data_IF_865872878371
#
_entry.id   IF_865872878371
#
_cell.length_a   1.000
_cell.length_b   1.000
_cell.length_c   1.000
_cell.angle_alpha   90.00
_cell.angle_beta   90.00
_cell.angle_gamma   90.00
#
_symmetry.space_group_name_H-M   'P 1'
#
loop_
_entity.id
_entity.type
_entity.pdbx_description
1 polymer ?
#
# COMPACT_ATOMS: atom_id res chain seq x y z
N UNK A 1 -24.38 -13.99 -0.27
CA UNK A 1 -23.40 -14.96 0.85
C UNK A 1 -22.88 -15.93 0.00
N UNK A 2 -21.23 -15.55 0.18
CA UNK A 2 -20.13 -16.38 -0.43
C UNK A 2 -19.96 -17.93 0.52
N UNK A 3 -20.34 -17.45 1.73
CA UNK A 3 -20.04 -18.57 2.38
C UNK A 3 -21.02 -18.93 3.66
N UNK A 4 -21.41 -19.83 4.32
CA UNK A 4 -22.07 -19.74 5.58
C UNK A 4 -21.00 -20.06 7.03
N UNK A 5 -21.35 -19.54 8.00
CA UNK A 5 -20.66 -19.44 9.09
C UNK A 5 -20.81 -20.98 9.97
N UNK A 6 -19.76 -21.41 10.72
CA UNK A 6 -20.00 -22.81 11.01
C UNK A 6 -20.65 -22.16 12.34
N UNK A 7 -20.26 -21.36 12.62
CA UNK A 7 -21.12 -20.62 14.55
C UNK A 7 -21.20 -19.48 14.43
N UNK A 8 -21.84 -18.67 15.67
CA UNK A 8 -22.21 -17.36 15.68
C UNK A 8 -22.90 -16.69 14.79
N UNK A 9 -23.38 -15.81 14.80
CA UNK A 9 -24.69 -15.13 13.88
C UNK A 9 -23.83 -13.35 13.53
N UNK A 10 -24.45 -13.43 11.98
CA UNK A 10 -23.90 -11.95 11.82
C UNK A 10 -25.01 -11.33 11.46
N UNK A 11 -25.46 -9.97 12.23
CA UNK A 11 -26.07 -9.12 11.66
C UNK A 11 -25.76 -8.03 11.60
N UNK A 12 -26.51 -7.98 9.64
CA UNK A 12 -26.37 -6.32 8.97
C UNK A 12 -27.55 -5.59 8.89
N UNK A 13 -27.24 -4.07 9.74
CA UNK A 13 -28.38 -3.64 8.89
C UNK A 13 -28.17 -2.75 7.73
N UNK A 14 -29.17 -2.24 6.83
CA UNK A 14 -29.19 -1.78 5.44
C UNK A 14 -28.80 -2.58 4.73
N UNK A 15 -28.17 -1.55 3.63
CA UNK A 15 -27.81 -2.44 2.01
C UNK A 15 -26.34 -2.74 2.18
N UNK A 16 -25.78 -3.78 1.70
CA UNK A 16 -24.44 -4.00 1.80
C UNK A 16 -23.31 -4.17 0.27
N UNK A 17 -22.75 -3.13 0.04
CA UNK A 17 -22.21 -3.19 -1.01
C UNK A 17 -20.87 -3.84 -1.24
N UNK A 18 -20.35 -4.46 -2.09
CA UNK A 18 -19.16 -5.45 -1.98
C UNK A 18 -18.16 -4.79 -3.47
N UNK A 19 -16.98 -4.49 -3.06
CA UNK A 19 -15.92 -3.77 -3.92
C UNK A 19 -15.09 -5.23 -3.89
N UNK A 20 -15.72 -6.13 -4.59
CA UNK A 20 -14.28 -7.72 -4.30
C UNK A 20 -14.39 -8.37 -5.60
N UNK A 21 -14.61 -7.72 -6.96
CA UNK A 21 -14.59 -8.74 -8.03
C UNK A 21 -15.09 -7.75 -9.15
N UNK A 22 -14.90 -6.00 -9.41
CA UNK A 22 -15.06 -4.74 -10.14
C UNK A 22 -15.31 -5.70 -11.66
N UNK A 23 -14.77 -6.23 -12.04
CA UNK A 23 -14.92 -6.69 -13.41
C UNK A 23 -16.22 -8.05 -13.54
N UNK A 24 -16.46 -8.60 -12.84
CA UNK A 24 -17.06 -9.81 -12.67
C UNK A 24 -19.06 -9.67 -13.47
N UNK A 25 -19.04 -7.93 -13.16
CA UNK A 25 -20.73 -7.69 -13.24
C UNK A 25 -20.25 -6.93 -14.75
N UNK A 26 -19.53 -7.21 -15.42
CA UNK A 26 -19.34 -6.08 -16.86
C UNK A 26 -19.26 -7.34 -18.08
N UNK A 27 -20.72 -7.22 -18.76
CA UNK A 27 -20.76 -7.90 -19.96
C UNK A 27 -20.27 -6.88 -21.25
N UNK A 28 -19.28 -7.98 -22.01
CA UNK A 28 -18.47 -7.30 -22.73
C UNK A 28 -19.32 -6.95 -24.34
N UNK A 29 -20.68 -7.83 -24.51
CA UNK A 29 -21.07 -7.30 -25.78
C UNK A 29 -22.09 -6.55 -25.67
N UNK A 30 -22.43 -5.81 -24.33
CA UNK A 30 -23.11 -4.15 -24.29
C UNK A 30 -21.92 -3.65 -23.97
N UNK A 31 -22.98 -2.19 -24.56
CA UNK A 31 -22.35 -0.67 -24.43
C UNK A 31 -22.15 -0.56 -22.77
N UNK A 32 -21.33 0.78 -22.98
CA UNK A 32 -20.96 0.77 -21.41
C UNK A 32 -21.84 1.45 -21.01
N UNK A 33 -23.27 2.27 -21.32
CA UNK A 33 -24.57 2.72 -20.79
C UNK A 33 -24.83 1.36 -19.81
N UNK A 34 -25.61 0.36 -21.16
CA UNK A 34 -26.10 -0.70 -20.89
C UNK A 34 -25.13 -1.41 -19.92
N UNK A 35 -23.79 -1.44 -19.94
CA UNK A 35 -23.61 -2.11 -18.59
C UNK A 35 -23.69 -1.29 -17.10
N UNK A 36 -23.86 -0.03 -17.37
CA UNK A 36 -23.85 0.90 -16.20
C UNK A 36 -25.55 0.30 -15.19
N UNK A 37 -26.70 0.38 -16.38
CA UNK A 37 -27.81 -0.08 -15.88
C UNK A 37 -27.49 -1.44 -15.28
N UNK A 38 -27.18 -2.74 -15.89
CA UNK A 38 -26.84 -4.16 -15.87
C UNK A 38 -26.29 -4.23 -14.30
N UNK A 39 -25.28 -3.13 -14.23
CA UNK A 39 -24.23 -3.82 -13.11
C UNK A 39 -24.97 -2.83 -11.97
N UNK A 40 -25.20 -1.75 -12.06
CA UNK A 40 -26.31 -0.73 -10.84
C UNK A 40 -26.91 -1.55 -10.56
N UNK A 41 -28.11 -2.46 -11.23
CA UNK A 41 -29.42 -3.20 -10.79
C UNK A 41 -28.57 -4.29 -10.23
N UNK A 42 -27.72 -5.26 -10.65
CA UNK A 42 -26.91 -6.99 -10.57
C UNK A 42 -26.21 -6.11 -8.52
N UNK A 43 -26.14 -4.73 -8.29
CA UNK A 43 -25.92 -4.08 -7.19
C UNK A 43 -26.47 -3.90 -6.39
N UNK A 44 -28.00 -3.94 -6.83
CA UNK A 44 -28.83 -3.57 -5.89
C UNK A 44 -29.98 -1.68 -6.03
N UNK A 45 -28.88 -1.07 -6.85
CA UNK A 45 -29.42 -0.04 -7.65
C UNK A 45 -31.18 -0.20 -7.83
N UNK A 46 -32.17 0.05 -7.76
CA UNK A 46 -33.21 0.91 -8.41
C UNK A 46 -32.78 1.13 -9.91
N UNK A 47 -33.49 1.03 -10.99
CA UNK A 47 -33.71 1.86 -12.52
C UNK A 47 -33.66 3.44 -12.48
N UNK A 48 -34.53 3.87 -11.52
CA UNK A 48 -34.32 5.32 -11.19
C UNK A 48 -33.22 5.49 -10.55
N UNK A 49 -32.46 4.86 -9.44
CA UNK A 49 -31.55 5.67 -8.94
C UNK A 49 -29.76 5.61 -9.83
N UNK A 50 -30.15 4.43 -10.85
CA UNK A 50 -29.41 4.26 -11.59
C UNK A 50 -29.03 5.43 -12.99
N UNK A 51 -30.53 6.14 -13.01
CA UNK A 51 -30.94 7.07 -14.37
C UNK A 51 -30.30 8.08 -13.66
N UNK A 52 -30.93 8.70 -12.35
CA UNK A 52 -30.27 9.73 -11.72
C UNK A 52 -28.92 10.20 -11.63
N UNK A 53 -27.67 8.85 -11.58
CA UNK A 53 -26.50 8.84 -10.83
C UNK A 53 -25.72 8.90 -12.46
N UNK A 54 -26.41 8.31 -13.48
CA UNK A 54 -25.85 8.15 -14.95
C UNK A 54 -24.67 8.59 -15.21
N UNK A 55 -24.58 10.38 -15.38
CA UNK A 55 -23.86 11.23 -15.70
C UNK A 55 -22.59 11.31 -14.88
N UNK A 56 -22.60 11.33 -13.24
CA UNK A 56 -22.04 10.88 -12.28
C UNK A 56 -21.32 10.07 -12.48
N UNK A 57 -21.84 8.91 -12.83
CA UNK A 57 -20.97 7.55 -12.74
C UNK A 57 -20.10 7.80 -14.42
N UNK A 58 -20.57 8.44 -15.70
CA UNK A 58 -19.74 8.44 -16.83
C UNK A 58 -18.34 9.32 -16.64
N UNK A 59 -18.93 10.56 -15.98
CA UNK A 59 -17.41 11.79 -15.78
C UNK A 59 -16.76 10.69 -15.26
N UNK A 60 -17.14 9.75 -13.55
CA UNK A 60 -16.33 9.17 -12.76
C UNK A 60 -15.03 8.25 -13.70
N UNK A 61 -15.59 7.44 -14.38
CA UNK A 61 -15.18 6.59 -14.68
C UNK A 61 -14.56 7.39 -16.65
N UNK A 62 -14.79 8.51 -16.93
CA UNK A 62 -13.93 9.08 -17.77
C UNK A 62 -14.24 8.68 -19.05
N UNK A 63 -15.50 8.03 -19.86
CA UNK A 63 -15.54 7.08 -20.35
C UNK A 63 -16.87 8.04 -21.54
N UNK A 64 -17.03 9.49 -21.34
CA UNK A 64 -18.16 9.91 -21.76
C UNK A 64 -18.39 9.68 -23.64
N UNK A 65 -16.58 9.80 -24.57
CA UNK A 65 -16.61 9.73 -25.36
C UNK A 65 -16.71 8.11 -25.87
N UNK A 66 -16.96 7.05 -25.23
CA UNK A 66 -16.84 5.88 -25.63
C UNK A 66 -18.34 5.21 -24.50
N UNK A 67 -18.66 5.79 -24.11
CA UNK A 67 -20.26 5.42 -23.38
C UNK A 67 -21.22 4.41 -24.30
N UNK A 68 -21.23 4.73 -25.43
CA UNK A 68 -22.55 4.05 -26.44
C UNK A 68 -21.41 2.85 -27.38
N UNK A 69 -20.33 2.76 -26.86
CA UNK A 69 -19.44 1.55 -27.33
C UNK A 69 -19.93 0.06 -26.92
N UNK A 70 -19.39 -0.81 -27.50
CA UNK A 70 -19.63 -2.34 -26.72
C UNK A 70 -18.36 -2.45 -25.80
N UNK A 71 -18.05 -3.03 -24.46
CA UNK A 71 -16.99 -3.11 -23.61
C UNK A 71 -16.11 -3.86 -23.72
N UNK A 72 -16.05 -4.77 -25.15
CA UNK A 72 -15.54 -5.59 -25.77
C UNK A 72 -14.51 -4.82 -26.10
N UNK A 73 -14.49 -3.16 -26.36
CA UNK A 73 -13.71 -2.54 -27.21
C UNK A 73 -12.68 -1.42 -26.52
N UNK A 74 -13.25 -2.05 -25.16
CA UNK A 74 -12.51 -0.77 -23.69
C UNK A 74 -11.04 -1.42 -23.91
N UNK A 75 -10.42 -0.75 -23.48
CA UNK A 75 -9.29 -0.66 -22.66
C UNK A 75 -9.43 -1.74 -21.20
N UNK A 76 -8.69 -2.80 -20.70
CA UNK A 76 -8.55 -2.64 -19.22
C UNK A 76 -8.99 -1.77 -18.38
N UNK A 77 -7.92 -1.15 -18.22
CA UNK A 77 -7.80 0.46 -17.62
C UNK A 77 -9.89 0.61 -17.89
N UNK A 78 -10.69 1.04 -18.74
CA UNK A 78 -11.44 1.69 -19.22
C UNK A 78 -12.69 0.51 -18.48
N UNK A 79 -12.36 -0.88 -18.45
CA UNK A 79 -13.38 -1.62 -18.04
C UNK A 79 -13.52 -1.52 -16.65
N UNK A 80 -12.34 -1.55 -16.01
CA UNK A 80 -11.84 -1.42 -14.39
C UNK A 80 -12.40 -0.19 -14.19
N UNK A 81 -12.27 0.86 -14.72
CA UNK A 81 -12.41 2.30 -14.22
C UNK A 81 -14.40 2.58 -14.31
N UNK A 82 -14.93 1.70 -15.48
CA UNK A 82 -16.16 1.49 -15.47
C UNK A 82 -17.01 0.59 -14.23
N UNK A 83 -16.52 -0.71 -13.63
CA UNK A 83 -17.00 -1.31 -13.42
C UNK A 83 -16.89 -0.36 -11.51
N UNK A 84 -15.90 -0.04 -11.53
CA UNK A 84 -15.42 1.04 -9.85
C UNK A 84 -16.34 2.23 -10.11
N UNK A 85 -16.45 3.16 -11.14
CA UNK A 85 -17.59 3.94 -11.07
C UNK A 85 -19.14 3.50 -10.55
N UNK A 86 -19.61 2.40 -11.20
CA UNK A 86 -20.82 2.22 -10.53
C UNK A 86 -21.10 1.60 -9.51
N UNK A 87 -20.02 0.63 -8.57
CA UNK A 87 -19.78 0.52 -7.44
C UNK A 87 -19.69 1.98 -6.60
N UNK A 88 -18.97 2.54 -6.50
CA UNK A 88 -18.79 3.63 -6.22
C UNK A 88 -20.01 4.90 -6.03
N UNK A 89 -21.01 4.48 -6.72
CA UNK A 89 -22.12 5.17 -6.74
C UNK A 89 -23.46 4.69 -5.58
N UNK A 90 -22.85 3.60 -4.82
CA UNK A 90 -23.93 2.69 -4.34
C UNK A 90 -24.50 3.15 -3.31
N UNK A 91 -23.88 4.18 -2.64
CA UNK A 91 -24.09 4.63 -1.10
C UNK A 91 -24.72 3.67 -0.57
N UNK A 92 -24.01 2.19 0.21
CA UNK A 92 -24.74 1.49 1.02
C UNK A 92 -24.20 1.93 2.19
N UNK A 93 -25.39 1.19 2.91
CA UNK A 93 -25.12 1.34 5.01
C UNK A 93 -23.37 0.44 4.96
N UNK A 94 -22.92 -0.20 4.47
CA UNK A 94 -21.80 -1.00 4.46
C UNK A 94 -21.15 -1.32 3.15
N UNK A 95 -20.14 -1.00 3.24
CA UNK A 95 -19.11 -1.35 1.91
C UNK A 95 -17.97 -2.10 2.33
N UNK A 96 -18.19 -3.41 1.54
CA UNK A 96 -17.08 -4.16 1.63
C UNK A 96 -15.95 -4.04 0.28
N UNK A 97 -14.79 -3.83 0.45
CA UNK A 97 -14.06 -3.58 -0.35
C UNK A 97 -12.51 -4.64 -0.16
N UNK A 98 -12.16 -5.11 -1.27
CA UNK A 98 -11.48 -5.86 -1.18
C UNK A 98 -9.92 -5.52 -1.98
N UNK A 99 -8.75 -5.02 -1.84
CA UNK A 99 -7.39 -5.15 -2.65
C UNK A 99 -7.85 -4.34 -4.14
N UNK A 100 -9.24 -3.99 -3.87
CA UNK A 100 -9.59 -3.32 -5.45
C UNK A 100 -9.48 -1.37 -5.65
N UNK A 101 -8.52 -0.99 -4.71
CA UNK A 101 -7.98 0.13 -4.67
C UNK A 101 -6.82 0.75 -5.54
N UNK A 102 -6.04 0.01 -6.23
CA UNK A 102 -4.65 0.01 -6.54
C UNK A 102 -5.59 -0.08 -8.34
N UNK A 103 -6.44 0.18 -8.40
CA UNK A 103 -7.10 -0.05 -10.16
C UNK A 103 -6.80 1.38 -10.51
N UNK A 104 -6.50 1.40 -11.97
CA UNK A 104 -6.30 2.33 -13.23
C UNK A 104 -4.83 3.29 -12.77
N UNK A 105 -4.71 4.65 -13.36
CA UNK A 105 -3.73 5.47 -13.04
C UNK A 105 -3.75 6.39 -11.53
N UNK A 106 -2.41 6.74 -11.43
CA UNK A 106 -2.68 7.53 -10.49
C UNK A 106 -3.78 8.90 -10.34
N UNK A 107 -4.44 9.20 -10.82
CA UNK A 107 -5.02 10.07 -10.97
C UNK A 107 -6.85 9.40 -10.84
N UNK A 108 -6.84 8.15 -11.02
CA UNK A 108 -7.87 7.94 -10.72
C UNK A 108 -7.84 7.37 -9.46
N UNK A 109 -6.92 6.54 -9.06
CA UNK A 109 -7.30 5.91 -7.61
C UNK A 109 -6.94 7.24 -6.50
N UNK A 110 -6.66 8.52 -6.50
CA UNK A 110 -7.00 9.57 -6.02
C UNK A 110 -8.45 9.92 -5.81
N UNK A 111 -8.89 9.92 -7.28
CA UNK A 111 -10.74 10.13 -7.43
C UNK A 111 -11.27 8.74 -6.67
N UNK A 112 -11.07 7.75 -6.54
CA UNK A 112 -11.53 6.90 -6.02
C UNK A 112 -11.64 6.95 -4.29
N UNK A 113 -9.97 7.23 -4.01
CA UNK A 113 -9.83 7.19 -2.23
C UNK A 113 -11.20 8.61 -1.99
N UNK A 114 -10.67 9.43 -2.35
CA UNK A 114 -11.77 10.88 -2.75
C UNK A 114 -13.20 10.45 -2.23
N UNK A 115 -13.73 9.70 -3.32
CA UNK A 115 -15.03 9.00 -3.32
C UNK A 115 -15.36 8.33 -2.05
N UNK A 116 -13.98 7.34 -1.97
CA UNK A 116 -14.80 6.73 -0.43
C UNK A 116 -14.49 7.26 0.56
N UNK A 117 -13.50 8.84 0.88
CA UNK A 117 -14.17 9.33 1.95
C UNK A 117 -15.72 10.07 2.07
N UNK A 118 -15.78 10.73 0.68
CA UNK A 118 -17.38 11.46 1.15
C UNK A 118 -18.09 10.62 1.10
N UNK A 119 -18.36 8.75 0.97
CA UNK A 119 -19.50 7.79 1.35
C UNK A 119 -19.37 7.57 2.61
N UNK A 120 -17.92 7.72 3.40
CA UNK A 120 -17.46 7.44 4.66
C UNK A 120 -18.30 8.65 5.72
N UNK A 121 -17.94 9.67 5.10
CA UNK A 121 -18.38 11.10 5.49
C UNK A 121 -19.90 11.12 5.14
N UNK A 122 -20.81 10.37 4.79
CA UNK A 122 -22.22 10.72 4.80
C UNK A 122 -22.51 9.01 5.92
N UNK A 123 -21.64 8.34 6.61
CA UNK A 123 -22.41 7.39 7.67
C UNK A 123 -22.14 6.19 7.24
N UNK A 124 -21.30 5.55 5.60
CA UNK A 124 -21.54 4.19 5.49
C UNK A 124 -20.18 3.55 6.80
N UNK A 125 -20.50 2.12 6.85
CA UNK A 125 -19.77 1.59 7.55
C UNK A 125 -18.56 0.72 6.60
N UNK A 126 -17.15 1.00 6.62
CA UNK A 126 -16.49 0.11 5.58
C UNK A 126 -15.66 -0.88 5.80
N UNK A 127 -15.95 -1.84 5.52
CA UNK A 127 -14.79 -2.68 5.50
C UNK A 127 -13.65 -3.34 4.75
N UNK A 128 -12.66 -2.94 4.87
CA UNK A 128 -11.35 -2.63 4.27
C UNK A 128 -10.18 -3.91 4.36
N UNK A 129 -10.33 -4.88 3.45
CA UNK A 129 -9.06 -5.64 3.39
C UNK A 129 -7.87 -5.19 2.35
N UNK A 130 -6.57 -4.82 2.70
CA UNK A 130 -5.55 -4.50 1.61
C UNK A 130 -4.17 -5.19 2.54
N UNK A 131 -3.48 -5.89 1.51
CA UNK A 131 -2.24 -5.56 1.80
C UNK A 131 -1.04 -3.78 2.23
N UNK A 132 -1.67 -2.83 1.44
CA UNK A 132 -1.49 -1.82 1.50
C UNK A 132 -1.79 -1.00 2.53
N UNK A 133 -0.85 -1.41 3.59
CA UNK A 133 -0.85 -0.59 4.88
C UNK A 133 -0.60 0.63 5.31
N UNK A 134 -0.29 1.23 4.36
CA UNK A 134 -0.41 2.76 3.88
C UNK A 134 -2.29 3.62 4.05
N UNK A 135 -2.43 2.49 2.48
CA UNK A 135 -4.11 2.95 2.50
C UNK A 135 -4.87 2.60 3.84
N UNK A 136 -4.55 1.15 4.27
CA UNK A 136 -5.52 1.14 5.76
C UNK A 136 -5.48 2.04 6.58
N UNK A 137 -4.06 2.20 6.66
CA UNK A 137 -3.97 3.90 8.19
C UNK A 137 -4.21 5.20 7.64
N UNK A 138 -4.86 5.36 6.14
CA UNK A 138 -5.05 6.64 5.68
C UNK A 138 -6.58 6.43 5.40
N UNK A 139 -7.32 5.35 5.55
CA UNK A 139 -9.12 5.32 5.45
C UNK A 139 -9.29 4.95 6.38
N UNK A 140 -8.42 4.04 7.39
CA UNK A 140 -9.37 3.32 8.74
C UNK A 140 -9.12 3.77 10.20
N UNK A 141 -9.98 4.01 10.54
CA UNK A 141 -9.63 4.50 12.47
C UNK A 141 -9.27 3.05 13.07
N UNK A 142 -10.06 1.77 12.94
CA UNK A 142 -9.84 0.51 13.32
C UNK A 142 -9.22 -0.49 12.41
N UNK A 143 -8.16 -1.36 13.24
CA UNK A 143 -8.17 -2.52 12.19
C UNK A 143 -8.12 -3.71 12.59
N UNK A 144 -8.40 -4.80 11.93
CA UNK A 144 -8.25 -6.09 13.01
C UNK A 144 -7.49 -7.00 12.09
N UNK A 145 -6.08 -7.46 12.88
CA UNK A 145 -5.01 -8.48 12.61
C UNK A 145 -5.43 -9.71 12.63
N UNK A 146 -6.30 -10.58 11.44
CA UNK A 146 -6.01 -11.55 11.16
C UNK A 146 -5.03 -12.97 10.68
N UNK A 147 -4.63 -13.75 11.53
CA UNK A 147 -3.59 -14.48 11.55
C UNK A 147 -3.74 -16.15 11.22
N UNK A 148 -3.88 -17.35 10.83
CA UNK A 148 -4.09 -18.48 10.48
C UNK A 148 -5.87 -18.53 10.77
N UNK A 149 -6.35 -17.70 11.07
CA UNK A 149 -7.49 -17.91 11.08
C UNK A 149 -8.50 -17.20 12.54
N UNK A 150 -7.48 -17.03 13.25
CA UNK A 150 -7.53 -16.18 14.76
C UNK A 150 -7.51 -14.79 14.62
N UNK A 151 -8.39 -14.30 15.23
CA UNK A 151 -7.69 -12.77 15.74
C UNK A 151 -7.01 -12.61 16.87
N UNK A 152 -5.77 -11.57 15.76
CA UNK A 152 -4.87 -11.37 17.03
C UNK A 152 -5.06 -10.35 17.31
N UNK A 153 -4.78 -9.35 17.09
CA UNK A 153 -5.40 -7.49 17.26
C UNK A 153 -6.43 -7.51 16.88
N UNK A 154 -7.28 -6.22 18.04
CA UNK A 154 -8.24 -5.55 17.27
C UNK A 154 -8.11 -4.00 18.02
N UNK A 155 -8.23 -2.90 17.11
CA UNK A 155 -8.00 -1.82 18.10
C UNK A 155 -7.46 -0.79 17.18
N UNK A 156 -7.25 0.51 17.61
CA UNK A 156 -7.21 1.53 16.79
C UNK A 156 -5.95 1.50 15.70
N UNK A 157 -5.92 1.79 14.47
CA UNK A 157 -5.27 1.15 13.20
C UNK A 157 -3.98 1.32 13.54
N UNK A 158 -3.39 2.46 14.40
CA UNK A 158 -1.81 2.41 14.10
C UNK A 158 -1.39 1.45 15.18
N UNK A 159 -1.75 1.24 16.45
CA UNK A 159 -1.84 -0.24 17.13
C UNK A 159 -1.92 -1.36 16.48
N UNK A 160 -2.72 -1.78 16.25
CA UNK A 160 -2.60 -2.86 15.09
C UNK A 160 -1.46 -3.13 13.77
N UNK A 161 -1.26 -2.30 13.66
CA UNK A 161 -0.71 -1.93 12.53
C UNK A 161 0.94 -2.18 12.94
N UNK A 162 1.30 -1.71 14.06
CA UNK A 162 2.34 -1.63 14.81
C UNK A 162 2.75 -3.40 15.14
N UNK A 163 1.76 -3.84 15.96
CA UNK A 163 1.68 -5.59 16.44
C UNK A 163 2.36 -6.25 15.33
N UNK A 164 1.45 -5.86 13.98
CA UNK A 164 1.53 -6.50 12.48
C UNK A 164 2.90 -6.65 12.15
N UNK A 165 3.16 -5.14 12.14
CA UNK A 165 4.61 -4.43 11.37
C UNK A 165 6.07 -5.66 12.23
N UNK A 166 5.89 -5.79 13.94
CA UNK A 166 6.99 -6.51 14.60
C UNK A 166 6.78 -7.55 15.06
N UNK A 167 5.61 -8.49 14.57
CA UNK A 167 5.52 -9.78 14.31
C UNK A 167 5.87 -10.30 13.07
N UNK A 168 6.07 -9.58 12.09
CA UNK A 168 6.90 -9.53 10.89
C UNK A 168 8.31 -9.54 10.82
N UNK A 169 8.93 -8.72 12.05
CA UNK A 169 10.36 -8.71 11.97
C UNK A 169 10.65 -9.72 12.93
N UNK A 170 10.31 -10.38 13.68
CA UNK A 170 10.51 -11.73 14.66
C UNK A 170 10.22 -12.78 13.59
N UNK A 171 9.56 -12.84 12.50
CA UNK A 171 9.68 -13.80 11.30
C UNK A 171 10.80 -13.50 10.49
N UNK A 172 10.92 -12.60 10.07
CA UNK A 172 11.98 -12.13 9.54
C UNK A 172 13.58 -12.37 9.89
N UNK A 173 13.98 -12.34 11.61
CA UNK A 173 14.96 -12.32 12.14
C UNK A 173 15.39 -13.74 12.02
N UNK A 174 14.38 -14.77 12.13
CA UNK A 174 14.46 -16.34 12.06
C UNK A 174 14.37 -16.90 10.79
N UNK A 175 14.56 -16.37 9.73
CA UNK A 175 15.13 -16.77 8.28
C UNK A 175 15.88 -17.21 8.43
N UNK A 176 16.90 -18.59 8.27
CA UNK A 176 17.88 -18.54 7.78
C UNK A 176 18.54 -18.42 6.89
N UNK A 177 19.16 -17.54 7.05
CA UNK A 177 20.20 -16.97 5.33
C UNK A 177 21.52 -18.05 5.42
N UNK A 178 20.94 -19.44 4.30
CA UNK A 178 21.34 -20.18 3.59
C UNK A 178 21.40 -19.74 2.33
N UNK A 179 23.01 -19.56 1.80
CA UNK A 179 23.40 -19.55 0.59
C UNK A 179 24.64 -18.55 0.13
N UNK A 180 24.98 -18.34 -0.81
CA UNK A 180 26.70 -17.40 -1.17
C UNK A 180 27.43 -17.17 -0.04
N UNK A 181 26.46 -15.89 0.21
CA UNK A 181 26.20 -14.79 0.78
C UNK A 181 25.50 -14.94 2.20
N UNK A 182 25.62 -14.53 3.28
CA UNK A 182 25.00 -14.25 4.53
C UNK A 182 25.44 -13.10 5.27
N UNK A 183 24.21 -12.48 5.81
CA UNK A 183 24.13 -11.19 6.41
C UNK A 183 24.35 -12.09 7.94
N UNK A 184 25.67 -11.19 9.01
CA UNK A 184 26.06 -11.46 9.96
C UNK A 184 25.55 -10.60 11.07
N UNK A 185 25.39 -9.15 10.80
CA UNK A 185 24.98 -8.41 11.30
C UNK A 185 24.80 -6.69 10.43
N UNK A 186 24.07 -6.37 10.39
CA UNK A 186 23.29 -5.20 9.99
C UNK A 186 23.13 -4.19 11.03
N UNK A 187 24.03 -2.44 11.01
CA UNK A 187 23.11 -1.77 12.03
C UNK A 187 22.87 -0.41 11.13
N UNK A 188 22.25 0.55 11.46
CA UNK A 188 21.84 1.73 11.00
C UNK A 188 22.19 3.20 12.24
N UNK A 189 22.91 3.66 12.16
CA UNK A 189 23.70 4.39 13.19
C UNK A 189 23.71 5.72 12.70
N UNK A 190 23.23 7.28 13.70
CA UNK A 190 23.91 8.46 13.43
C UNK A 190 25.34 8.17 14.54
N UNK A 191 25.88 9.47 14.10
CA UNK A 191 27.22 9.57 14.65
C UNK A 191 26.75 10.25 16.35
N UNK A 192 25.45 10.84 16.63
CA UNK A 192 25.36 10.62 17.74
C UNK A 192 24.10 9.66 18.46
N UNK A 193 24.28 8.74 17.98
CA UNK A 193 23.25 7.47 18.06
C UNK A 193 21.92 7.50 17.53
N UNK A 194 20.75 7.57 17.88
CA UNK A 194 19.55 7.69 17.01
C UNK A 194 19.88 8.35 16.08
N UNK A 195 19.56 7.86 14.86
CA UNK A 195 19.10 8.38 13.57
C UNK A 195 18.01 9.41 13.54
N UNK A 196 18.25 10.51 13.09
CA UNK A 196 17.46 12.02 12.86
C UNK A 196 16.95 12.37 11.62
N UNK A 197 15.69 12.80 11.09
CA UNK A 197 15.80 13.42 9.59
C UNK A 197 16.37 14.58 9.03
N UNK A 198 17.32 14.30 8.23
CA UNK A 198 17.79 15.33 7.25
C UNK A 198 19.45 15.45 8.18
N UNK A 199 19.53 14.48 9.21
CA UNK A 199 20.90 14.46 9.56
C UNK A 199 21.72 13.23 8.67
N UNK A 200 22.74 12.95 8.99
CA UNK A 200 23.81 12.02 8.51
C UNK A 200 23.35 10.46 9.18
N UNK A 201 23.72 9.63 8.27
CA UNK A 201 23.40 8.23 9.16
C UNK A 201 24.23 7.25 8.28
N UNK A 202 25.15 6.08 8.73
CA UNK A 202 25.61 5.55 8.62
C UNK A 202 24.74 4.07 8.12
N UNK A 203 25.32 3.48 7.21
CA UNK A 203 24.39 1.87 7.58
C UNK A 203 25.42 1.09 7.26
N UNK A 204 25.91 0.15 8.40
CA UNK A 204 26.88 -0.96 8.37
C UNK A 204 26.17 -2.06 8.31
N UNK A 205 26.87 -2.78 7.54
CA UNK A 205 26.19 -4.50 7.38
C UNK A 205 28.06 -5.50 7.21
N UNK A 206 27.75 -6.43 7.59
CA UNK A 206 29.01 -7.63 8.04
C UNK A 206 28.35 -8.59 7.20
N UNK A 207 28.96 -8.88 6.15
CA UNK A 207 28.43 -10.03 5.07
C UNK A 207 29.65 -11.30 5.49
N UNK A 208 28.95 -12.63 4.89
CA UNK A 208 30.19 -13.56 5.34
C UNK A 208 29.57 -14.04 3.61
N UNK A 209 30.65 -14.27 3.07
CA UNK A 209 31.08 -15.09 1.31
C UNK A 209 31.68 -15.86 1.60
N UNK A 210 31.14 -17.38 0.91
CA UNK A 210 31.44 -18.22 0.86
C UNK A 210 32.29 -18.47 -0.57
N UNK A 211 32.09 -17.48 -1.82
CA UNK A 211 32.81 -17.39 -2.45
C UNK A 211 33.09 -16.02 -3.36
N UNK A 212 34.19 -16.14 -4.21
CA UNK A 212 35.00 -14.77 -4.75
C UNK A 212 34.01 -14.34 -5.92
N UNK A 213 33.13 -13.44 -5.93
CA UNK A 213 32.40 -12.85 -6.83
C UNK A 213 31.55 -11.53 -6.92
N UNK A 214 31.81 -11.12 -8.27
CA UNK A 214 31.53 -9.31 -8.30
C UNK A 214 29.94 -9.95 -7.78
N UNK A 215 30.05 -8.82 -6.56
CA UNK A 215 28.09 -8.59 -6.55
C UNK A 215 27.43 -7.14 -6.56
N UNK A 216 26.46 -7.07 -6.62
CA UNK A 216 25.80 -5.75 -6.36
C UNK A 216 24.93 -6.02 -5.26
N UNK A 217 25.04 -5.76 -4.13
CA UNK A 217 24.73 -5.18 -2.70
C UNK A 217 23.50 -3.99 -2.83
N UNK A 218 22.40 -4.56 -2.85
CA UNK A 218 21.19 -3.11 -2.84
C UNK A 218 20.55 -3.31 -0.99
N UNK A 219 20.13 -1.81 -1.20
CA UNK A 219 19.96 -1.44 0.38
C UNK A 219 18.56 -1.21 0.13
N UNK A 220 17.30 -1.43 0.79
CA UNK A 220 15.78 -0.86 0.58
C UNK A 220 15.69 -0.34 1.81
N UNK A 221 14.87 0.76 2.45
CA UNK A 221 14.37 1.27 3.10
C UNK A 221 12.68 1.65 3.22
N UNK A 222 12.09 1.41 4.03
CA UNK A 222 10.26 0.85 4.09
C UNK A 222 9.70 0.96 5.67
N UNK A 223 8.70 1.95 5.24
CA UNK A 223 8.07 1.90 6.72
C UNK A 223 7.17 0.38 6.80
N UNK A 224 7.38 -0.85 6.63
CA UNK A 224 6.77 -1.87 6.69
C UNK A 224 6.91 -3.05 5.12
N UNK A 225 6.57 -4.11 5.63
CA UNK A 225 7.23 -5.03 4.24
C UNK A 225 6.49 -4.58 3.04
N UNK A 226 6.12 -3.30 2.82
CA UNK A 226 5.60 -3.13 1.53
C UNK A 226 6.83 -2.59 0.26
N UNK A 227 6.69 -1.94 -0.65
CA UNK A 227 7.88 -1.22 -1.47
C UNK A 227 8.75 -0.66 -0.81
N UNK A 228 10.30 -0.88 -1.06
CA UNK A 228 11.18 0.24 -0.41
C UNK A 228 10.73 1.75 -0.69
N UNK A 229 11.12 3.06 -0.21
CA UNK A 229 10.56 4.36 -0.20
C UNK A 229 11.83 4.52 -1.08
N UNK A 230 12.99 4.03 -0.48
CA UNK A 230 14.20 4.43 -1.82
C UNK A 230 14.90 3.13 -1.56
N UNK A 231 15.54 3.02 -2.68
CA UNK A 231 16.99 2.11 -2.66
C UNK A 231 18.34 2.99 -3.43
N UNK A 232 19.33 1.99 -2.01
CA UNK A 232 20.42 2.46 -2.69
C UNK A 232 21.37 1.19 -2.92
N UNK A 233 22.02 1.08 -4.01
CA UNK A 233 22.80 0.15 -4.39
C UNK A 233 24.36 1.02 -4.92
N UNK A 234 24.64 -0.66 -4.68
CA UNK A 234 26.61 -0.41 -4.84
C UNK A 234 27.31 -1.99 -5.42
N UNK A 235 28.14 -1.48 -6.17
CA UNK A 235 28.96 -3.09 -6.45
C UNK A 235 30.43 -3.67 -5.37
N UNK A 236 30.15 -4.63 -5.12
CA UNK A 236 31.49 -5.21 -4.41
C UNK A 236 32.12 -5.78 -5.24
N UNK A 237 33.50 -5.75 -5.32
CA UNK A 237 34.17 -7.13 -5.54
C UNK A 237 35.22 -7.51 -4.50
N UNK A 238 34.90 -7.99 -3.71
CA UNK A 238 35.62 -8.54 -2.42
C UNK A 238 35.80 -10.40 -2.58
N UNK A 239 36.82 -10.66 -2.03
CA UNK A 239 37.61 -12.39 -1.95
C UNK A 239 36.20 -12.54 -0.71
N UNK A 240 36.92 -14.12 -0.68
CA UNK A 240 36.10 -14.83 0.34
C UNK A 240 36.00 -14.41 1.68
N UNK A 241 35.21 -14.61 2.79
CA UNK A 241 35.43 -14.24 4.32
C UNK A 241 34.43 -13.25 4.55
N UNK A 242 34.81 -12.36 5.93
CA UNK A 242 33.95 -11.52 6.25
C UNK A 242 34.01 -10.13 5.44
N UNK A 243 32.91 -9.38 5.47
CA UNK A 243 33.57 -8.37 4.38
C UNK A 243 32.40 -7.50 5.13
N UNK A 244 33.03 -6.32 5.37
CA UNK A 244 32.11 -4.64 6.03
C UNK A 244 31.65 -3.92 4.65
N UNK A 245 30.45 -3.82 4.67
CA UNK A 245 29.62 -2.73 3.80
C UNK A 245 29.45 -1.75 4.46
N UNK A 246 30.13 -0.35 3.90
CA UNK A 246 29.44 0.75 5.12
C UNK A 246 29.08 1.29 3.87
N UNK A 247 27.79 2.47 4.15
CA UNK A 247 27.29 3.31 3.21
C UNK A 247 26.31 4.55 4.19
N UNK A 248 27.29 5.68 3.69
CA UNK A 248 27.05 6.89 4.13
C UNK A 248 26.01 7.70 3.47
N UNK A 249 25.01 7.58 4.07
CA UNK A 249 24.02 9.06 3.79
C UNK A 249 24.07 10.06 4.30
N UNK A 250 24.28 10.74 3.57
CA UNK A 250 24.47 12.82 3.67
C UNK A 250 23.33 13.33 4.58
N UNK A 251 22.03 12.83 4.28
CA UNK A 251 21.31 13.48 4.88
C UNK A 251 19.74 12.21 4.88
N UNK A 252 19.10 11.95 6.36
CA UNK A 252 18.41 10.76 5.52
C UNK A 252 17.15 11.32 5.88
N UNK A 253 16.28 11.54 4.39
CA UNK A 253 15.29 12.14 4.20
C UNK A 253 13.95 11.75 4.55
N UNK A 254 13.87 10.86 5.49
CA UNK A 254 13.07 10.25 6.41
C UNK A 254 12.47 10.89 7.62
N UNK A 255 10.95 10.58 7.81
CA UNK A 255 10.36 11.62 9.08
C UNK A 255 10.56 11.07 10.23
N UNK A 256 9.94 11.50 11.27
CA UNK A 256 9.62 10.71 12.71
C UNK A 256 8.83 8.93 12.08
N UNK A 257 9.94 8.24 12.64
CA UNK A 257 8.71 6.86 12.56
C UNK A 257 10.06 5.75 12.35
N UNK A 258 9.25 4.46 12.64
CA UNK A 258 9.90 3.19 12.59
C UNK A 258 10.17 2.32 11.29
N UNK A 259 11.48 2.38 10.61
CA UNK A 259 11.61 2.09 9.11
C UNK A 259 12.64 0.61 9.37
N UNK A 260 12.38 -0.06 7.99
CA UNK A 260 13.24 -1.05 7.90
C UNK A 260 13.89 -1.33 7.03
N UNK A 261 15.06 -1.58 7.22
CA UNK A 261 16.37 -1.64 6.69
C UNK A 261 16.13 -3.25 5.89
N UNK A 262 16.20 -3.24 4.71
CA UNK A 262 15.74 -4.30 3.63
C UNK A 262 17.65 -4.74 2.47
N UNK A 263 18.04 -5.62 2.68
CA UNK A 263 18.95 -6.24 2.05
C UNK A 263 18.75 -7.12 0.94
N UNK A 264 19.10 -7.12 0.10
CA UNK A 264 19.56 -8.56 -1.32
C UNK A 264 20.64 -7.88 -1.94
N UNK A 265 21.51 -9.25 -2.07
CA UNK A 265 22.43 -8.87 -3.31
C UNK A 265 22.46 -9.85 -4.39
N UNK A 266 23.10 -9.39 -5.34
CA UNK A 266 22.51 -10.06 -6.70
C UNK A 266 24.09 -10.29 -7.34
N UNK A 267 23.84 -10.61 -8.38
CA UNK A 267 25.04 -11.00 -9.23
C UNK A 267 24.17 -11.34 -10.66
N UNK A 268 25.08 -11.44 -11.84
CA UNK A 268 24.91 -10.87 -13.65
C UNK A 268 24.01 -12.07 -13.83
N UNK A 269 23.62 -12.95 -12.70
CA UNK A 269 22.75 -14.33 -13.47
C UNK A 269 21.77 -14.60 -11.94
N UNK A 270 21.67 -14.34 -10.77
CA UNK A 270 21.10 -14.32 -10.04
C UNK A 270 20.72 -14.14 -8.85
N UNK A 271 20.49 -14.29 -7.77
CA UNK A 271 20.45 -13.82 -6.37
C UNK A 271 21.66 -14.65 -5.56
N UNK A 272 22.25 -13.96 -4.89
CA UNK A 272 23.36 -14.79 -3.92
C UNK A 272 22.80 -14.50 -2.22
N UNK A 273 22.02 -13.52 -2.22
CA UNK A 273 21.32 -13.36 -1.13
C UNK A 273 20.10 -12.66 -1.09
N UNK A 274 18.70 -13.83 -1.31
CA UNK A 274 17.46 -12.98 -1.57
C UNK A 274 17.08 -11.70 -0.69
N UNK A 275 15.87 -11.31 -1.33
CA UNK A 275 15.64 -9.37 -0.68
C UNK A 275 15.10 -10.11 0.76
N UNK A 276 15.16 -9.49 1.84
CA UNK A 276 14.91 -9.66 2.95
C UNK A 276 15.07 -8.21 4.26
N UNK A 277 14.42 -8.52 5.10
CA UNK A 277 14.70 -7.09 6.26
C UNK A 277 16.11 -8.16 7.02
N UNK A 278 16.76 -6.45 7.28
CA UNK A 278 18.04 -6.72 7.88
C UNK A 278 18.47 -5.89 9.09
N UNK A 279 17.47 -5.16 9.37
CA UNK A 279 17.27 -4.30 10.85
C UNK A 279 16.30 -3.73 10.40
N UNK A 280 15.98 -3.24 11.68
CA UNK A 280 14.88 -1.92 11.91
C UNK A 280 15.25 -0.61 12.52
N UNK A 281 15.19 0.14 12.61
CA UNK A 281 15.40 1.61 12.90
C UNK A 281 15.02 2.67 13.26
N UNK A 282 14.58 3.53 14.54
CA UNK A 282 13.90 4.48 14.47
C UNK A 282 14.42 5.71 14.13
N UNK A 283 13.60 7.05 13.60
CA UNK A 283 13.97 7.99 13.08
C UNK A 283 13.29 9.40 13.75
N UNK A 284 14.24 9.88 14.63
CA UNK A 284 13.98 11.26 15.64
C UNK A 284 13.19 12.60 14.54
N UNK A 285 12.46 12.58 14.82
CA UNK A 285 12.23 14.19 13.59
C UNK A 285 11.29 14.81 14.43
N UNK A 286 10.82 16.17 13.26
CA UNK A 286 9.40 17.08 13.40
C UNK A 286 8.47 15.75 13.15
N UNK A 287 7.34 15.80 14.12
CA UNK A 287 5.94 15.54 13.96
C UNK A 287 5.60 16.07 12.13
N UNK A 288 5.28 15.39 11.38
CA UNK A 288 4.93 15.42 10.47
C UNK A 288 3.40 15.29 10.50
N UNK A 289 2.71 14.52 11.03
CA UNK A 289 0.92 14.49 11.07
C UNK A 289 0.23 15.84 11.51
N UNK A 290 1.12 16.85 11.13
CA UNK A 290 0.00 18.42 11.58
C UNK A 290 -0.58 18.65 10.32
N UNK A 291 -1.19 17.68 10.10
CA UNK A 291 -2.25 17.87 8.70
C UNK A 291 -3.61 18.15 9.34
N UNK A 292 -4.00 19.31 8.03
CA UNK A 292 -5.40 19.29 8.94
C UNK A 292 -6.16 18.05 8.95
N UNK A 293 -7.22 18.03 10.06
CA UNK A 293 -7.97 16.64 9.77
C UNK A 293 -8.59 15.85 8.92
N UNK A 294 -8.13 14.57 8.40
CA UNK A 294 -8.63 13.66 7.32
C UNK A 294 -7.09 14.23 5.97
N UNK A 295 -6.28 14.63 6.19
CA UNK A 295 -4.85 14.31 5.39
C UNK A 295 -4.11 13.47 6.00
N UNK A 296 -4.41 12.62 5.44
CA UNK A 296 -3.41 10.98 5.16
C UNK A 296 -2.11 11.61 4.94
N UNK A 297 -1.33 11.21 5.71
CA UNK A 297 0.30 11.51 5.51
C UNK A 297 0.67 11.45 4.08
N UNK A 298 1.08 12.44 3.73
CA UNK A 298 1.07 13.06 2.26
C UNK A 298 2.54 12.57 1.18
N UNK A 299 3.41 12.02 2.22
CA UNK A 299 4.79 11.61 1.84
C UNK A 299 5.43 10.82 2.64
N UNK A 300 6.40 10.15 2.40
CA UNK A 300 6.99 9.52 3.13
C UNK A 300 8.35 9.69 3.32
N UNK A 301 9.34 10.57 2.42
CA UNK A 301 9.86 11.21 2.61
C UNK A 301 9.87 12.73 2.75
N UNK A 302 10.57 13.38 3.35
CA UNK A 302 11.01 14.72 3.75
C UNK A 302 12.41 15.60 3.00
N UNK A 303 11.67 16.35 2.21
CA UNK A 303 12.25 17.00 1.57
C UNK A 303 12.21 18.73 2.11
N UNK A 304 13.19 19.34 3.00
CA UNK A 304 13.48 20.77 2.98
C UNK A 304 12.94 21.40 2.07
N UNK A 305 12.39 22.30 1.75
CA UNK A 305 12.18 23.46 0.75
C UNK A 305 12.15 24.86 1.05
N UNK A 306 12.71 25.89 0.72
CA UNK A 306 13.06 27.18 1.16
C UNK A 306 11.54 27.66 0.04
N UNK A 307 10.85 28.72 0.76
CA UNK A 307 9.72 29.55 -0.19
C UNK A 307 9.91 31.11 -0.26
N UNK A 308 10.04 31.33 -1.14
CA UNK A 308 9.45 32.61 -1.68
C UNK A 308 7.97 33.45 -1.75
N UNK A 309 7.76 33.90 -1.34
CA UNK A 309 6.40 34.34 -2.02
C UNK A 309 6.75 35.92 -1.85
N UNK A 310 6.35 36.68 -3.18
CA UNK A 310 6.29 38.14 -3.82
C UNK A 310 5.38 38.33 -4.40
N UNK A 311 4.43 39.36 -3.55
CA UNK A 311 3.20 39.78 -4.20
C UNK A 311 3.42 40.49 -6.02
N UNK A 312 2.22 40.32 -6.49
CA UNK A 312 2.29 40.62 -8.09
C UNK A 312 1.94 42.28 -8.01
#
# INVERSE_FOLDING_TARGET
>A
RVMYPYAGRIDVTGRVGALIEVRAGIHPELSGRENIHLYGTLLGLSRREVADRFDQIVDFAQIENAVDRQVKFYSSGMQMRLGFAVAAFLEPAVLLVDEVLAVGDATFQQRCIDRMRDVLNQGTTLIFVSHDLATVEGVCERALWLHAGHLREDGPVREVLTAYRQALEEVAELAPTEGPISLVKARVASPDGTPRTQEPVAITLVLQKSTATPARVCLGISEGPAAPIFLLEHHIDVGVGEVEVRCDVERLPLPRGRFFLWLGVFERGGELLRWHPAAHFDVIGPDLDVGPPGIVRLAPVHVPATWRVEPL
#
